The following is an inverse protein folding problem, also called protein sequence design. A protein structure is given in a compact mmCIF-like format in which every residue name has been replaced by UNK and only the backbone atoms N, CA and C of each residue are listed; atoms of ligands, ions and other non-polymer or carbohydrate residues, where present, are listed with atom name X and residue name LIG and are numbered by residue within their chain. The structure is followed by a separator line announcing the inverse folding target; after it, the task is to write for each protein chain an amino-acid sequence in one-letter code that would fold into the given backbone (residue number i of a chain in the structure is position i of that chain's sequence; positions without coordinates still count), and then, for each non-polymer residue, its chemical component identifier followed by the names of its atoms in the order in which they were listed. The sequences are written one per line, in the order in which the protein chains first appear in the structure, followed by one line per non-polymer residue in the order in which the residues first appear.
data_IF_467021585010
#
_entry.id   IF_467021585010
#
_cell.length_a   1.000
_cell.length_b   1.000
_cell.length_c   1.000
_cell.angle_alpha   90.00
_cell.angle_beta   90.00
_cell.angle_gamma   90.00
#
_symmetry.space_group_name_H-M   'P 1'
#
loop_
_entity.id
_entity.type
_entity.pdbx_description
1 polymer ?
#
# COMPACT_ATOMS: atom_id res chain seq x y z
N UNK A 1 10.00 -57.60 -44.66
CA UNK A 1 9.49 -58.20 -43.33
C UNK A 1 10.83 -57.31 -42.25
N UNK A 2 9.71 -56.29 -41.67
CA UNK A 2 10.28 -54.59 -41.72
C UNK A 2 10.75 -54.56 -39.78
N UNK A 3 11.91 -54.28 -39.36
CA UNK A 3 12.59 -53.49 -38.55
C UNK A 3 11.67 -53.73 -36.91
N UNK A 4 12.52 -54.57 -36.08
CA UNK A 4 12.69 -54.45 -34.36
C UNK A 4 12.73 -52.27 -34.55
N UNK A 5 11.87 -51.94 -33.42
CA UNK A 5 12.42 -50.69 -32.98
C UNK A 5 11.65 -51.06 -31.23
N UNK A 6 12.49 -51.11 -30.46
CA UNK A 6 12.09 -51.46 -29.18
C UNK A 6 12.79 -50.13 -28.33
N UNK A 7 12.03 -49.30 -27.03
CA UNK A 7 12.66 -48.65 -26.14
C UNK A 7 12.19 -46.95 -26.17
N UNK A 8 11.69 -46.96 -25.03
CA UNK A 8 11.34 -45.91 -23.96
C UNK A 8 11.32 -44.27 -24.61
N UNK A 9 10.18 -43.75 -23.57
CA UNK A 9 10.36 -42.37 -22.75
C UNK A 9 10.08 -41.26 -23.26
N UNK A 10 8.61 -40.69 -22.82
CA UNK A 10 8.53 -39.77 -22.00
C UNK A 10 9.52 -38.62 -21.99
N UNK A 11 9.20 -37.66 -22.92
CA UNK A 11 9.93 -36.00 -22.67
C UNK A 11 8.80 -35.52 -23.15
N UNK A 12 7.86 -34.65 -22.62
CA UNK A 12 6.93 -33.67 -22.39
C UNK A 12 7.50 -32.55 -21.44
N UNK A 13 8.20 -31.93 -22.37
CA UNK A 13 8.70 -30.99 -22.10
C UNK A 13 8.09 -29.66 -21.76
N UNK A 14 7.51 -29.69 -20.56
CA UNK A 14 6.48 -28.29 -20.00
C UNK A 14 7.54 -27.96 -19.32
N UNK A 15 8.39 -26.83 -19.73
CA UNK A 15 8.89 -26.02 -19.39
C UNK A 15 8.74 -24.74 -19.27
N UNK A 16 7.60 -24.21 -18.96
CA UNK A 16 7.17 -22.98 -18.66
C UNK A 16 6.61 -22.50 -16.83
N UNK A 17 7.42 -22.77 -16.50
CA UNK A 17 7.10 -23.04 -14.84
C UNK A 17 7.91 -22.12 -14.28
N UNK A 18 8.68 -20.46 -14.13
CA UNK A 18 9.51 -20.14 -13.98
C UNK A 18 9.08 -18.93 -13.95
N UNK A 19 7.77 -18.15 -13.75
CA UNK A 19 7.69 -16.84 -13.45
C UNK A 19 6.95 -16.57 -12.26
N UNK A 20 6.90 -17.26 -11.06
CA UNK A 20 6.01 -16.93 -10.12
C UNK A 20 6.98 -16.75 -9.06
N UNK A 21 8.42 -16.05 -9.78
CA UNK A 21 8.90 -14.92 -7.88
C UNK A 21 7.97 -13.96 -7.59
N UNK A 22 6.95 -14.17 -6.63
CA UNK A 22 5.93 -13.10 -6.36
C UNK A 22 7.54 -12.35 -5.69
N UNK A 23 6.84 -11.26 -6.02
CA UNK A 23 7.59 -9.89 -5.73
C UNK A 23 7.50 -9.63 -4.05
N UNK A 24 8.10 -10.41 -3.62
CA UNK A 24 7.80 -9.69 -1.78
C UNK A 24 8.46 -8.54 -2.19
N UNK A 25 7.43 -7.90 -2.40
CA UNK A 25 7.31 -5.96 -2.63
C UNK A 25 7.99 -5.85 -1.27
N UNK A 26 9.08 -5.35 -0.82
CA UNK A 26 9.61 -4.59 -0.13
C UNK A 26 9.12 -3.41 0.45
N UNK A 27 7.38 -3.64 0.87
CA UNK A 27 6.43 -2.58 1.82
C UNK A 27 7.51 -2.60 2.90
N UNK A 28 7.93 -1.50 3.65
CA UNK A 28 8.46 -1.08 4.40
C UNK A 28 7.49 -1.64 5.36
N UNK A 29 8.18 -1.75 6.92
CA UNK A 29 7.15 -1.96 8.46
C UNK A 29 5.41 -1.87 8.27
N UNK A 30 4.61 -2.67 8.27
CA UNK A 30 3.46 -2.91 8.17
C UNK A 30 2.37 -1.47 8.73
N UNK A 31 1.33 -1.09 7.74
CA UNK A 31 0.90 0.03 8.19
C UNK A 31 0.14 -0.25 9.70
N UNK A 32 0.46 1.07 10.62
CA UNK A 32 -0.31 0.60 11.75
C UNK A 32 -2.05 0.91 11.71
N UNK A 33 -2.36 1.68 11.00
CA UNK A 33 -3.78 1.44 10.63
C UNK A 33 -3.86 0.78 9.88
N UNK A 34 -5.34 -0.36 10.44
CA UNK A 34 -5.53 -1.30 9.41
C UNK A 34 -7.38 -1.35 8.80
N UNK A 35 -7.71 -0.11 8.94
CA UNK A 35 -9.08 0.37 8.43
C UNK A 35 -8.44 2.00 7.57
N UNK A 36 -8.47 1.99 6.67
CA UNK A 36 -8.53 3.10 5.89
C UNK A 36 -9.62 4.31 5.21
N UNK A 37 -9.83 5.23 5.33
CA UNK A 37 -11.18 5.84 4.78
C UNK A 37 -10.78 6.38 3.68
N UNK A 38 -10.16 6.32 3.12
CA UNK A 38 -9.04 7.07 1.90
C UNK A 38 -8.48 6.26 0.84
N UNK A 39 -8.45 6.55 -0.25
CA UNK A 39 -8.22 5.07 -0.98
C UNK A 39 -6.45 5.63 -1.01
N UNK A 40 -6.23 6.78 -1.26
CA UNK A 40 -4.57 7.54 -1.52
C UNK A 40 -3.93 6.85 -0.08
N UNK A 41 -4.64 6.61 1.38
CA UNK A 41 -3.70 6.03 2.29
C UNK A 41 -3.95 4.10 1.98
N UNK A 42 -4.93 3.88 1.60
CA UNK A 42 -4.85 2.25 1.16
C UNK A 42 -3.63 1.85 0.70
N UNK A 43 -3.62 2.74 -1.00
CA UNK A 43 -2.28 2.49 -2.21
C UNK A 43 -0.99 3.16 -1.45
N UNK A 44 -0.83 4.33 -0.61
CA UNK A 44 0.08 4.42 0.14
C UNK A 44 0.95 2.84 0.66
N UNK A 45 -0.27 3.02 1.40
CA UNK A 45 0.24 1.55 2.69
C UNK A 45 0.56 0.30 1.81
N UNK A 46 -0.29 -0.26 0.77
CA UNK A 46 0.35 -1.02 -0.21
C UNK A 46 1.19 -1.46 -0.77
N UNK A 47 1.56 -0.14 -1.52
CA UNK A 47 2.88 0.60 -2.38
C UNK A 47 3.88 0.66 -1.26
N UNK A 48 4.10 0.84 0.09
CA UNK A 48 5.50 0.76 0.66
C UNK A 48 5.28 0.99 2.40
N UNK A 49 4.30 0.76 2.93
CA UNK A 49 3.86 0.25 4.51
C UNK A 49 3.59 1.30 4.98
N UNK A 50 4.51 1.55 6.03
CA UNK A 50 4.18 3.31 6.90
C UNK A 50 4.80 4.05 6.41
N UNK A 51 6.35 3.59 5.87
CA UNK A 51 6.91 5.19 5.75
C UNK A 51 6.09 5.54 4.52
N UNK A 52 5.38 4.94 3.45
CA UNK A 52 4.72 5.39 2.35
C UNK A 52 3.48 6.07 2.92
N UNK A 53 3.07 5.28 3.98
CA UNK A 53 1.63 6.31 4.00
C UNK A 53 1.87 7.91 4.69
N UNK A 54 3.14 7.44 5.41
CA UNK A 54 3.71 8.69 5.90
C UNK A 54 4.34 10.04 5.34
N UNK A 55 4.62 9.48 4.45
CA UNK A 55 5.27 10.17 3.11
C UNK A 55 4.03 10.85 2.85
N UNK A 56 3.02 9.74 2.02
CA UNK A 56 2.19 10.93 1.33
C UNK A 56 1.18 11.95 2.17
N UNK A 57 0.73 11.15 3.68
CA UNK A 57 0.15 12.19 4.25
C UNK A 57 1.07 13.32 4.47
N UNK A 58 2.48 13.36 5.08
CA UNK A 58 3.63 14.53 5.03
C UNK A 58 2.99 15.73 3.57
N UNK A 59 2.96 14.89 2.43
CA UNK A 59 2.81 15.55 1.22
C UNK A 59 1.26 16.42 1.58
N UNK A 60 0.62 15.47 1.59
CA UNK A 60 -0.87 16.29 1.89
C UNK A 60 -0.71 17.46 2.77
N UNK A 61 -0.25 17.31 3.84
CA UNK A 61 0.07 18.25 5.08
C UNK A 61 0.08 19.12 4.42
N UNK A 62 1.74 19.24 3.91
CA UNK A 62 1.98 20.90 3.04
C UNK A 62 1.07 21.27 2.17
N UNK A 63 0.00 21.07 1.54
CA UNK A 63 -0.85 21.58 0.77
C UNK A 63 -1.73 22.05 1.67
N UNK A 64 -1.91 21.41 2.68
CA UNK A 64 -3.45 21.53 3.39
C UNK A 64 -3.17 22.28 4.54
N UNK A 65 -2.21 22.76 4.91
CA UNK A 65 -2.11 23.93 5.76
C UNK A 65 -1.93 25.22 4.99
N UNK A 66 -1.74 25.23 3.67
CA UNK A 66 -1.55 26.33 3.28
C UNK A 66 -2.92 26.95 2.56
N UNK A 67 -4.05 25.44 2.32
CA UNK A 67 -5.25 25.78 2.31
C UNK A 67 -6.62 26.50 3.47
N UNK A 68 -5.89 26.10 4.25
CA UNK A 68 -6.48 25.64 5.76
C UNK A 68 -5.94 25.74 7.16
N UNK A 69 -5.95 26.83 7.42
CA UNK A 69 -5.27 27.24 9.00
C UNK A 69 -5.70 26.46 9.94
N UNK A 70 -6.82 25.83 10.11
CA UNK A 70 -7.55 25.24 11.13
C UNK A 70 -6.41 23.70 11.10
N UNK A 71 -5.72 23.21 10.04
CA UNK A 71 -4.86 22.34 9.54
C UNK A 71 -3.67 22.65 10.06
N UNK A 72 -3.14 22.91 11.44
CA UNK A 72 -2.31 23.08 11.74
C UNK A 72 -0.90 21.69 11.80
N UNK A 73 -1.51 20.54 11.65
CA UNK A 73 -0.27 19.49 12.12
C UNK A 73 -1.24 18.43 12.08
N UNK A 74 -0.59 16.67 12.91
CA UNK A 74 -1.07 15.76 12.69
C UNK A 74 -2.08 15.65 13.52
N UNK A 75 -1.96 16.15 15.31
CA UNK A 75 -3.01 16.32 15.82
C UNK A 75 -4.70 16.78 15.54
N UNK A 76 -4.24 18.07 14.26
CA UNK A 76 -5.52 18.37 13.55
C UNK A 76 -6.83 17.53 12.95
N UNK A 77 -6.12 16.23 12.63
CA UNK A 77 -6.61 15.15 12.07
C UNK A 77 -6.58 13.79 13.45
N UNK A 78 -5.59 13.76 14.22
CA UNK A 78 -5.46 12.38 14.64
C UNK A 78 -5.51 12.74 16.47
N UNK A 79 -6.35 12.22 17.11
CA UNK A 79 -6.33 12.16 18.66
C UNK A 79 -5.42 11.59 18.98
N UNK A 80 -4.27 10.67 18.61
CA UNK A 80 -2.79 10.08 18.76
C UNK A 80 -1.84 10.10 17.79
N UNK A 81 -1.02 10.73 16.82
CA UNK A 81 0.61 10.86 16.01
C UNK A 81 1.25 9.33 17.02
N UNK A 82 1.18 8.53 15.96
CA UNK A 82 1.39 7.23 16.13
C UNK A 82 0.64 6.00 16.72
N UNK A 83 1.15 5.25 17.16
CA UNK A 83 0.09 3.45 17.51
C UNK A 83 -0.51 3.04 16.20
N UNK A 84 -1.84 2.87 16.12
CA UNK A 84 -3.01 2.61 15.00
C UNK A 84 -3.39 4.67 14.61
N UNK A 85 -3.11 5.02 14.89
CA UNK A 85 -3.20 6.60 14.23
C UNK A 85 -4.74 7.29 14.26
N UNK A 86 -5.03 6.80 15.40
CA UNK A 86 -6.81 7.06 15.38
C UNK A 86 -7.18 8.61 15.32
N UNK A 87 -8.17 8.67 14.48
CA UNK A 87 -8.84 9.71 13.72
C UNK A 87 -9.72 10.56 15.20
N UNK A 88 -9.59 11.83 14.77
CA UNK A 88 -11.04 12.17 15.72
C UNK A 88 -12.00 12.45 14.55
N UNK A 89 -13.20 13.00 15.16
CA UNK A 89 -14.41 12.54 14.78
C UNK A 89 -14.74 13.49 13.55
N UNK A 90 -14.03 14.50 13.62
CA UNK A 90 -13.67 15.28 12.62
C UNK A 90 -13.07 15.25 11.45
N UNK A 91 -11.75 14.35 11.69
CA UNK A 91 -11.04 14.34 11.22
C UNK A 91 -10.48 13.79 9.49
N UNK A 92 -11.38 13.38 9.27
CA UNK A 92 -11.73 12.57 7.80
C UNK A 92 -12.23 13.82 6.93
N UNK A 93 -13.50 14.64 7.64
CA UNK A 93 -14.12 15.85 6.67
C UNK A 93 -12.88 16.77 6.92
N UNK A 94 -12.34 16.94 8.22
CA UNK A 94 -10.84 17.93 7.48
C UNK A 94 -10.24 17.54 6.33
N UNK A 95 -9.82 16.03 6.21
CA UNK A 95 -9.11 15.34 5.42
C UNK A 95 -10.09 16.01 3.90
N UNK A 96 -10.76 15.76 3.89
CA UNK A 96 -11.93 16.16 2.71
C UNK A 96 -11.38 17.06 2.12
N UNK A 97 -12.43 18.22 2.89
CA UNK A 97 -11.92 19.77 3.13
C UNK A 97 -11.41 20.32 2.58
N UNK A 98 -10.05 19.44 3.06
CA UNK A 98 -8.19 19.74 2.58
C UNK A 98 -8.30 19.50 0.95
N UNK A 99 -9.27 18.66 0.11
CA UNK A 99 -8.79 18.54 -0.86
C UNK A 99 -8.09 16.94 -1.11
N UNK A 100 -7.96 16.09 0.16
CA UNK A 100 -7.78 14.84 0.44
C UNK A 100 -8.82 13.90 -0.40
N UNK A 101 -8.39 12.64 -1.10
CA UNK A 101 -9.25 11.34 -1.73
C UNK A 101 -8.32 10.42 -0.82
#
# INVERSE_FOLDING_TARGET
MKSKFLILSSALALAFALVHASATSNAGAPCKRIKFETVAMKDACAKGGQAQAKAEMKKFMKAAKAANPKINGCPACHSKVGGDYPLKANGLQLYKDAGGK
#
